data_IF_414807874590
#
_entry.id   IF_414807874590
#
_cell.length_a   1.000
_cell.length_b   1.000
_cell.length_c   1.000
_cell.angle_alpha   90.00
_cell.angle_beta   90.00
_cell.angle_gamma   90.00
#
_symmetry.space_group_name_H-M   'P 1'
#
loop_
_entity.id
_entity.type
_entity.pdbx_description
1 polymer ?
#
# COMPACT_ATOMS: atom_id res chain seq x y z
N UNK A 1 6.94 -48.56 -65.18
CA UNK A 1 6.09 -48.85 -64.68
C UNK A 1 5.43 -48.13 -63.34
N UNK A 2 4.61 -47.80 -63.05
CA UNK A 2 2.86 -48.33 -63.60
C UNK A 2 2.19 -47.13 -63.53
N UNK A 3 1.42 -46.18 -64.44
CA UNK A 3 0.64 -46.30 -65.10
C UNK A 3 -0.71 -46.42 -63.68
N UNK A 4 -1.80 -45.46 -64.16
CA UNK A 4 -3.23 -45.19 -63.72
C UNK A 4 -3.77 -44.62 -62.57
N UNK A 5 -4.29 -43.44 -62.69
CA UNK A 5 -6.19 -43.47 -62.95
C UNK A 5 -6.98 -43.47 -61.54
N UNK A 6 -8.21 -42.82 -61.48
CA UNK A 6 -8.80 -41.87 -61.71
C UNK A 6 -9.82 -40.56 -60.54
N UNK A 7 -10.11 -40.12 -61.34
CA UNK A 7 -11.41 -39.23 -61.07
C UNK A 7 -12.35 -39.29 -60.15
N UNK A 8 -13.21 -39.05 -58.98
CA UNK A 8 -14.63 -38.58 -58.99
C UNK A 8 -14.70 -37.48 -58.40
N UNK A 9 -15.75 -37.05 -59.15
CA UNK A 9 -16.96 -35.44 -59.18
C UNK A 9 -18.16 -36.05 -57.77
N UNK A 10 -18.63 -35.19 -57.03
CA UNK A 10 -20.26 -35.60 -56.31
C UNK A 10 -20.36 -34.21 -55.97
N UNK A 11 -21.12 -33.39 -57.08
CA UNK A 11 -21.89 -32.92 -56.92
C UNK A 11 -23.33 -33.19 -55.88
N UNK A 12 -23.31 -32.32 -54.83
CA UNK A 12 -24.64 -32.46 -53.69
C UNK A 12 -25.02 -31.35 -53.87
N UNK A 13 -26.09 -30.43 -54.65
CA UNK A 13 -27.09 -29.13 -54.41
C UNK A 13 -27.90 -30.04 -53.03
N UNK A 14 -28.40 -29.00 -51.86
CA UNK A 14 -29.24 -29.26 -50.76
C UNK A 14 -29.70 -27.94 -50.75
N UNK A 15 -31.27 -27.36 -51.00
CA UNK A 15 -32.02 -26.34 -50.95
C UNK A 15 -32.61 -26.57 -49.87
N UNK A 16 -33.25 -25.06 -48.94
CA UNK A 16 -33.95 -25.79 -47.94
C UNK A 16 -33.24 -24.74 -46.50
N UNK A 17 -34.28 -24.30 -45.88
CA UNK A 17 -35.09 -23.50 -45.36
C UNK A 17 -35.22 -22.08 -45.02
N UNK A 18 -35.75 -21.18 -45.63
CA UNK A 18 -36.25 -20.19 -44.92
C UNK A 18 -36.85 -19.96 -43.49
N UNK A 19 -36.35 -19.50 -42.38
CA UNK A 19 -36.38 -18.78 -41.48
C UNK A 19 -36.79 -17.37 -41.02
N UNK A 20 -37.34 -16.46 -41.26
CA UNK A 20 -37.54 -15.43 -41.38
C UNK A 20 -38.00 -15.34 -39.29
N UNK A 21 -37.08 -14.82 -39.26
CA UNK A 21 -36.97 -14.42 -37.34
C UNK A 21 -36.95 -13.34 -37.01
N UNK A 22 -38.36 -12.00 -36.91
CA UNK A 22 -38.90 -11.45 -36.16
C UNK A 22 -37.50 -10.82 -35.22
N UNK A 23 -36.69 -9.63 -35.55
CA UNK A 23 -35.24 -9.99 -33.91
C UNK A 23 -36.44 -8.29 -34.01
N UNK A 24 -36.99 -8.23 -32.68
CA UNK A 24 -37.65 -6.66 -32.27
C UNK A 24 -36.32 -6.01 -32.01
N UNK A 25 -36.29 -5.01 -32.20
CA UNK A 25 -35.57 -4.01 -31.63
C UNK A 25 -35.70 -3.70 -30.04
N UNK A 26 -34.95 -4.85 -29.30
CA UNK A 26 -34.46 -4.62 -28.05
C UNK A 26 -34.52 -2.88 -27.68
N UNK A 27 -35.35 -2.71 -26.19
CA UNK A 27 -34.75 -1.34 -25.58
C UNK A 27 -33.03 -0.89 -25.93
N UNK A 28 -33.06 -0.28 -26.42
CA UNK A 28 -31.51 0.66 -26.74
C UNK A 28 -30.96 0.61 -25.63
N UNK A 29 -29.90 -0.34 -25.09
CA UNK A 29 -29.72 -1.12 -23.69
C UNK A 29 -28.56 0.64 -23.93
N UNK A 30 -28.95 1.25 -23.38
CA UNK A 30 -28.19 2.33 -22.69
C UNK A 30 -26.39 1.85 -22.58
N UNK A 31 -25.42 2.63 -23.09
CA UNK A 31 -24.44 2.15 -22.98
C UNK A 31 -23.93 2.26 -21.05
N UNK A 32 -23.73 1.37 -20.59
CA UNK A 32 -23.63 0.99 -18.89
C UNK A 32 -22.20 2.16 -19.13
N UNK A 33 -22.66 3.32 -18.68
CA UNK A 33 -21.47 4.83 -18.95
C UNK A 33 -20.32 4.02 -18.61
N UNK A 34 -19.25 3.56 -19.24
CA UNK A 34 -17.96 3.01 -18.36
C UNK A 34 -17.57 3.40 -17.10
N UNK A 35 -17.82 2.46 -16.38
CA UNK A 35 -17.00 2.67 -14.97
C UNK A 35 -15.39 3.64 -14.77
N UNK A 36 -16.08 4.69 -15.02
CA UNK A 36 -15.08 5.39 -15.18
C UNK A 36 -13.69 4.86 -14.72
N UNK A 37 -12.32 4.13 -15.45
CA UNK A 37 -11.15 3.70 -15.15
C UNK A 37 -10.44 5.53 -14.32
N UNK A 38 -10.83 5.41 -13.32
CA UNK A 38 -9.97 6.55 -12.61
C UNK A 38 -8.83 5.81 -12.56
N UNK A 39 -7.95 7.17 -13.51
CA UNK A 39 -6.73 6.95 -13.56
C UNK A 39 -6.27 6.31 -12.11
N UNK A 40 -5.66 4.68 -12.55
CA UNK A 40 -5.24 3.85 -11.15
C UNK A 40 -4.16 5.02 -10.78
N UNK A 41 -4.28 5.42 -9.33
CA UNK A 41 -3.27 6.18 -8.78
C UNK A 41 -1.92 5.36 -9.20
N UNK A 42 -0.72 6.45 -9.63
CA UNK A 42 0.84 6.18 -9.77
C UNK A 42 1.32 5.99 -8.26
N UNK A 43 1.98 4.61 -8.08
CA UNK A 43 2.21 4.43 -6.77
C UNK A 43 3.58 3.55 -6.37
N UNK A 44 3.52 3.18 -5.69
CA UNK A 44 4.93 1.86 -5.22
C UNK A 44 4.42 1.19 -4.45
N UNK A 45 5.80 -0.22 -4.45
CA UNK A 45 4.87 -1.74 -4.10
C UNK A 45 5.90 -1.81 -2.92
N UNK A 46 5.35 -2.37 -1.18
CA UNK A 46 6.41 -3.18 -1.02
C UNK A 46 5.74 -4.85 -0.31
N UNK A 47 6.57 -5.18 1.03
CA UNK A 47 5.68 -5.95 1.84
C UNK A 47 5.49 -5.54 3.07
N UNK A 48 4.28 -5.37 3.66
CA UNK A 48 4.43 -5.45 5.25
C UNK A 48 4.99 -6.30 6.21
N UNK A 49 6.43 -6.53 5.71
CA UNK A 49 7.01 -7.57 6.79
C UNK A 49 7.88 -6.34 7.89
N UNK A 50 7.87 -5.56 8.27
CA UNK A 50 8.28 -4.94 9.30
C UNK A 50 7.98 -5.33 10.76
N UNK A 51 9.11 -6.00 11.24
CA UNK A 51 8.37 -5.95 12.75
C UNK A 51 8.19 -5.50 13.72
N UNK A 52 6.92 -5.27 14.53
CA UNK A 52 6.68 -4.34 15.33
C UNK A 52 7.67 -4.04 16.32
N UNK A 53 8.28 -5.52 16.53
CA UNK A 53 9.14 -5.12 17.95
C UNK A 53 10.39 -4.56 17.78
N UNK A 54 10.92 -5.11 16.40
CA UNK A 54 12.14 -3.92 15.65
C UNK A 54 11.76 -2.57 15.94
N UNK A 55 10.71 -2.26 15.24
CA UNK A 55 10.68 -0.67 15.35
C UNK A 55 10.22 -0.03 16.30
N UNK A 56 9.36 -0.93 17.58
CA UNK A 56 9.40 -0.37 18.77
C UNK A 56 10.42 -0.39 19.52
N UNK A 57 11.78 -1.19 19.37
CA UNK A 57 13.07 -1.33 20.09
C UNK A 57 13.78 0.21 19.40
N UNK A 58 13.80 0.68 17.95
CA UNK A 58 14.66 1.15 17.29
C UNK A 58 13.79 2.87 17.03
N UNK A 59 12.33 2.67 17.39
CA UNK A 59 11.91 3.71 16.71
C UNK A 59 12.24 5.16 17.30
N UNK A 60 12.52 5.29 18.75
CA UNK A 60 13.37 6.39 19.34
C UNK A 60 14.48 6.99 18.93
N UNK A 61 15.35 6.04 18.44
CA UNK A 61 17.10 6.06 17.60
C UNK A 61 16.56 6.42 16.35
N UNK A 62 15.70 5.78 15.52
CA UNK A 62 15.38 5.97 14.32
C UNK A 62 14.94 7.67 14.33
N UNK A 63 14.41 8.32 15.22
CA UNK A 63 13.70 9.32 14.91
C UNK A 63 14.61 10.45 15.63
N UNK A 64 15.64 10.04 16.55
CA UNK A 64 17.10 10.98 16.41
C UNK A 64 17.88 10.84 15.55
N UNK A 65 18.35 9.89 14.83
CA UNK A 65 18.39 10.07 13.51
C UNK A 65 18.03 10.89 12.35
N UNK A 66 16.35 11.13 12.24
CA UNK A 66 16.27 11.53 11.24
C UNK A 66 16.66 13.54 11.60
N UNK A 67 17.55 13.29 12.71
CA UNK A 67 17.89 15.42 12.60
C UNK A 67 19.22 15.25 11.91
N UNK A 68 19.62 13.99 11.83
CA UNK A 68 20.88 14.26 11.31
C UNK A 68 21.34 13.50 9.48
N UNK A 69 22.08 13.59 8.98
CA UNK A 69 22.49 12.53 7.72
C UNK A 69 22.33 11.65 7.66
N UNK A 70 21.90 10.17 7.33
CA UNK A 70 22.11 9.03 7.93
C UNK A 70 23.63 8.53 7.73
N UNK A 71 24.30 9.43 7.07
CA UNK A 71 25.70 8.59 6.45
C UNK A 71 26.48 9.52 7.47
N UNK A 72 26.25 10.34 8.58
CA UNK A 72 27.04 11.16 9.67
C UNK A 72 27.01 9.42 10.88
N UNK A 73 28.20 9.14 10.52
CA UNK A 73 28.09 8.08 11.60
C UNK A 73 29.28 8.97 12.79
N UNK A 74 29.54 9.87 13.26
CA UNK A 74 29.74 11.02 13.86
C UNK A 74 28.52 10.88 15.03
N UNK A 75 27.46 11.08 14.65
CA UNK A 75 26.02 11.02 15.29
C UNK A 75 25.66 9.46 16.18
N UNK A 76 25.48 9.62 17.52
CA UNK A 76 25.42 8.06 17.90
C UNK A 76 24.04 7.69 17.41
N UNK A 77 23.08 8.15 17.25
CA UNK A 77 21.63 7.71 16.94
C UNK A 77 21.95 7.17 15.63
N UNK A 78 22.59 7.70 14.70
CA UNK A 78 23.01 6.93 13.25
C UNK A 78 24.08 5.88 13.53
N UNK A 79 24.91 6.01 14.51
CA UNK A 79 25.81 5.17 14.34
C UNK A 79 24.80 3.81 15.53
N UNK A 80 24.49 4.30 15.82
CA UNK A 80 23.78 2.60 17.22
C UNK A 80 23.08 2.41 16.37
N UNK A 81 21.84 3.07 15.29
CA UNK A 81 20.91 2.28 13.98
C UNK A 81 21.41 1.75 13.44
N UNK A 82 22.76 1.77 12.40
CA UNK A 82 23.81 1.04 11.61
C UNK A 82 24.45 -0.06 12.47
N UNK A 83 24.90 0.09 13.41
CA UNK A 83 25.38 -1.10 14.04
C UNK A 83 24.55 -2.07 14.70
N UNK A 84 23.36 -2.04 14.68
CA UNK A 84 22.77 -3.47 14.77
C UNK A 84 22.37 -3.96 13.94
N UNK A 85 23.17 -5.51 13.36
CA UNK A 85 23.21 -5.89 12.48
C UNK A 85 21.67 -6.84 12.20
N UNK A 86 21.41 -6.49 11.30
CA UNK A 86 20.00 -7.18 10.69
C UNK A 86 18.83 -6.19 11.19
N UNK A 87 18.58 -4.97 11.35
CA UNK A 87 17.86 -3.48 11.96
C UNK A 87 16.44 -4.10 10.73
N UNK A 88 15.94 -4.47 10.97
CA UNK A 88 14.47 -4.18 10.09
C UNK A 88 13.71 -2.21 9.45
N UNK A 89 14.42 -2.18 10.93
CA UNK A 89 13.80 -0.44 11.00
C UNK A 89 14.47 0.36 9.91
N UNK A 90 16.04 -0.26 10.23
CA UNK A 90 17.05 0.42 9.61
C UNK A 90 16.24 0.28 8.09
N UNK A 91 16.01 -1.27 7.37
CA UNK A 91 16.43 -1.56 6.17
C UNK A 91 14.83 -0.48 5.70
N UNK A 92 13.76 -0.87 6.39
CA UNK A 92 12.45 -0.18 5.89
C UNK A 92 12.82 0.93 5.69
N UNK A 93 13.41 1.87 6.93
CA UNK A 93 13.44 3.44 7.04
C UNK A 93 14.11 3.55 5.79
N UNK A 94 15.34 3.13 4.87
CA UNK A 94 15.96 3.49 3.67
C UNK A 94 15.50 2.74 2.82
N UNK A 95 14.31 2.01 2.63
CA UNK A 95 13.64 1.42 1.37
C UNK A 95 12.52 3.01 1.54
N UNK A 96 12.05 3.12 2.48
CA UNK A 96 11.15 4.20 2.50
C UNK A 96 11.55 5.59 2.22
N UNK A 97 12.71 5.91 2.62
CA UNK A 97 13.73 7.61 2.61
C UNK A 97 14.15 7.59 1.04
N UNK A 98 15.05 6.75 1.21
CA UNK A 98 16.07 6.23 0.24
C UNK A 98 15.55 6.25 -1.56
N UNK A 99 16.30 7.18 -2.51
CA UNK A 99 15.83 6.62 -3.56
C UNK A 99 15.95 5.22 -4.40
N UNK A 100 15.23 5.15 -5.36
CA UNK A 100 15.19 3.70 -5.82
C UNK A 100 16.63 3.12 -6.12
N UNK A 101 17.23 2.01 -5.43
CA UNK A 101 18.24 1.63 -6.69
C UNK A 101 19.74 2.32 -5.60
N UNK A 102 19.30 3.59 -4.73
CA UNK A 102 20.97 3.86 -4.04
C UNK A 102 21.09 3.16 -2.69
N UNK A 103 22.13 3.26 -2.56
CA UNK A 103 22.74 2.48 -1.46
C UNK A 103 22.52 3.57 -0.39
N UNK A 104 22.19 3.21 0.45
CA UNK A 104 21.52 3.45 2.10
C UNK A 104 22.69 3.09 3.22
N UNK A 105 22.33 3.30 4.15
CA UNK A 105 23.64 3.11 4.84
C UNK A 105 23.13 1.36 5.74
N UNK A 106 24.24 0.62 6.33
CA UNK A 106 24.25 -0.84 6.55
C UNK A 106 24.23 -1.57 4.87
N UNK A 107 24.46 -1.10 3.65
CA UNK A 107 24.50 -1.80 2.48
C UNK A 107 22.61 -1.80 2.26
N UNK A 108 21.80 -1.35 2.74
CA UNK A 108 20.57 -1.53 2.70
C UNK A 108 20.33 -0.73 1.05
N UNK A 109 19.45 -0.96 0.66
CA UNK A 109 18.99 -0.29 -0.96
C UNK A 109 17.86 0.16 -0.52
N UNK A 110 17.87 1.43 -0.93
CA UNK A 110 16.62 2.27 -1.20
C UNK A 110 15.75 1.92 -2.54
N UNK A 111 14.52 1.76 -2.12
CA UNK A 111 13.00 1.62 -2.93
C UNK A 111 12.55 3.04 -3.37
N UNK A 112 12.91 4.16 -2.73
CA UNK A 112 12.32 5.48 -3.12
C UNK A 112 10.67 5.95 -3.38
N UNK A 113 10.33 4.78 -1.82
CA UNK A 113 8.96 5.35 -1.48
C UNK A 113 8.48 6.84 -1.79
N UNK A 114 9.17 7.03 -0.80
CA UNK A 114 8.60 8.92 -0.60
C UNK A 114 9.70 9.84 -0.90
N UNK A 115 8.84 10.52 -2.07
CA UNK A 115 9.33 11.73 -2.89
C UNK A 115 9.77 12.84 -1.84
N UNK A 116 9.52 12.98 -0.75
CA UNK A 116 10.25 14.36 -0.05
C UNK A 116 11.20 14.16 0.92
N UNK A 117 12.35 12.40 1.32
CA UNK A 117 13.31 12.37 1.87
C UNK A 117 14.85 12.05 1.59
N UNK A 118 14.60 13.04 -0.24
CA UNK A 118 16.46 12.73 -0.58
C UNK A 118 16.95 13.56 -0.09
N UNK A 119 16.96 14.37 1.14
CA UNK A 119 18.00 15.40 1.49
C UNK A 119 18.78 14.15 2.87
N UNK A 120 17.57 13.37 3.26
CA UNK A 120 18.50 12.30 4.58
C UNK A 120 20.07 11.69 4.43
N UNK A 121 20.32 11.66 2.80
CA UNK A 121 21.22 10.63 2.53
C UNK A 121 22.88 12.00 3.09
N UNK A 122 22.01 13.26 2.71
CA UNK A 122 23.68 14.37 2.51
C UNK A 122 24.30 14.12 3.78
N UNK A 123 25.25 13.99 4.06
CA UNK A 123 26.30 13.92 5.60
C UNK A 123 25.52 15.09 6.42
N UNK A 124 25.75 15.96 5.57
CA UNK A 124 25.04 17.28 6.38
C UNK A 124 23.78 17.78 6.26
N UNK A 125 22.79 17.03 5.79
CA UNK A 125 21.34 16.67 5.72
C UNK A 125 20.71 16.53 7.16
N UNK A 126 19.34 16.62 6.83
CA UNK A 126 18.25 16.19 8.25
C UNK A 126 17.08 16.05 7.37
N UNK A 127 16.37 15.77 8.11
CA UNK A 127 14.78 15.43 7.18
C UNK A 127 14.04 16.13 8.14
N UNK A 128 13.23 17.40 8.00
CA UNK A 128 12.41 18.18 8.41
C UNK A 128 11.00 17.71 8.98
N UNK A 129 10.43 18.01 9.75
CA UNK A 129 9.16 17.86 10.44
C UNK A 129 8.30 16.97 10.02
N UNK A 130 7.95 17.60 8.79
CA UNK A 130 6.72 16.78 7.74
C UNK A 130 7.53 15.65 7.27
N UNK A 131 8.47 15.87 6.88
CA UNK A 131 9.52 14.29 6.27
C UNK A 131 9.60 13.54 7.02
N UNK A 132 9.69 13.58 8.43
CA UNK A 132 10.09 12.87 9.55
C UNK A 132 8.42 12.31 9.46
N UNK A 133 7.84 12.97 9.93
CA UNK A 133 6.16 12.18 9.66
C UNK A 133 5.87 11.39 8.67
N UNK A 134 6.47 11.80 7.72
CA UNK A 134 5.98 10.75 6.27
C UNK A 134 6.66 9.68 5.99
N UNK A 135 8.21 9.44 6.29
CA UNK A 135 8.67 8.56 6.95
C UNK A 135 7.93 7.38 7.97
N UNK A 136 7.88 7.55 8.88
CA UNK A 136 7.36 7.25 9.63
C UNK A 136 5.53 6.73 9.94
N UNK A 137 5.05 7.52 9.03
CA UNK A 137 3.68 6.72 8.26
C UNK A 137 4.20 5.94 7.25
N UNK A 138 4.97 6.04 6.06
CA UNK A 138 5.22 4.62 5.39
C UNK A 138 6.10 3.45 6.30
N UNK A 139 7.11 4.05 7.48
CA UNK A 139 7.06 2.97 7.85
C UNK A 139 5.81 1.80 8.55
N UNK A 140 4.93 2.66 9.44
CA UNK A 140 3.99 2.32 10.13
C UNK A 140 2.88 1.34 9.22
N UNK A 141 2.83 1.88 7.70
CA UNK A 141 2.28 0.90 6.48
C UNK A 141 2.70 0.11 6.33
N UNK A 142 3.76 -0.21 6.58
CA UNK A 142 4.67 -1.38 6.08
C UNK A 142 4.71 -2.61 7.26
N UNK A 143 4.16 -2.42 8.91
CA UNK A 143 4.42 -3.07 10.00
C UNK A 143 2.97 -4.57 9.98
N UNK A 144 4.13 -5.32 9.88
CA UNK A 144 2.85 -6.94 10.11
C UNK A 144 3.46 -8.00 11.53
N UNK A 145 3.34 -8.01 12.65
CA UNK A 145 4.13 -9.04 13.42
C UNK A 145 3.63 -10.68 13.52
N UNK A 146 2.60 -10.93 12.31
CA UNK A 146 2.84 -12.25 12.03
C UNK A 146 3.27 -12.83 11.33
N UNK A 147 4.76 -12.58 10.62
CA UNK A 147 5.65 -13.50 9.54
C UNK A 147 4.90 -13.66 8.37
N UNK A 148 3.52 -13.15 8.16
CA UNK A 148 3.15 -13.16 7.29
C UNK A 148 2.96 -11.58 5.86
N UNK A 149 3.90 -11.59 5.55
CA UNK A 149 4.83 -10.79 4.34
C UNK A 149 3.29 -11.29 3.78
N UNK A 150 2.87 -9.94 3.04
CA UNK A 150 1.89 -9.67 2.35
C UNK A 150 2.17 -8.39 0.96
N UNK A 151 2.20 -8.27 -0.11
CA UNK A 151 2.51 -7.29 -0.61
C UNK A 151 1.50 -6.24 -0.83
N UNK A 152 1.63 -4.94 -1.04
CA UNK A 152 0.92 -3.96 -0.53
C UNK A 152 1.68 -2.55 -1.56
N UNK A 153 0.36 -2.06 -1.87
CA UNK A 153 1.16 -0.57 -3.01
C UNK A 153 0.86 0.46 -1.86
N UNK A 154 1.15 1.18 -2.24
CA UNK A 154 1.35 2.86 -1.44
C UNK A 154 0.68 3.34 -2.54
N UNK A 155 0.11 5.20 -1.96
CA UNK A 155 -0.22 6.00 -2.80
C UNK A 155 -0.51 7.13 -1.48
N UNK A 156 -0.05 8.60 -2.29
CA UNK A 156 -0.70 9.62 -1.67
C UNK A 156 0.40 10.52 -2.20
N UNK A 157 0.47 12.27 -1.48
CA UNK A 157 0.89 13.01 -2.36
C UNK A 157 2.25 12.78 -2.39
N UNK A 158 2.72 11.95 -1.44
CA UNK A 158 4.18 12.36 -1.00
C UNK A 158 5.04 11.06 -1.24
N UNK A 159 4.05 10.02 -1.45
CA UNK A 159 4.77 8.40 -1.86
C UNK A 159 5.16 9.19 -4.03
N UNK A 160 6.07 7.90 -4.24
CA UNK A 160 6.84 8.40 -5.46
C UNK A 160 6.25 7.49 -6.57
N UNK A 161 6.03 7.77 -7.52
CA UNK A 161 5.87 6.51 -8.68
C UNK A 161 6.58 5.88 -8.89
N UNK A 162 6.79 4.62 -8.05
CA UNK A 162 7.68 3.80 -7.83
C UNK A 162 8.17 2.68 -9.43
N UNK A 163 7.77 3.16 -10.54
CA UNK A 163 7.80 2.73 -11.78
C UNK A 163 7.33 1.59 -12.01
N UNK A 164 6.08 1.44 -11.35
CA UNK A 164 4.96 0.46 -11.54
C UNK A 164 3.79 0.50 -12.57
N UNK A 165 4.10 -0.69 -13.63
CA UNK A 165 3.63 -1.09 -14.65
C UNK A 165 2.17 -0.45 -14.46
N UNK A 166 0.91 -0.24 -15.25
CA UNK A 166 -0.14 -0.51 -15.53
C UNK A 166 -0.90 -1.96 -15.01
N UNK A 167 -0.32 -2.70 -15.66
CA UNK A 167 -0.43 -3.80 -15.34
C UNK A 167 -0.55 -4.83 -13.63
N UNK A 168 0.82 -4.00 -13.01
CA UNK A 168 1.09 -3.98 -11.57
C UNK A 168 0.08 -3.69 -10.79
N UNK A 169 -0.07 -2.48 -10.98
CA UNK A 169 -0.95 -1.29 -10.47
C UNK A 169 -2.42 -2.10 -10.34
N UNK A 170 -3.10 -2.70 -11.22
CA UNK A 170 -4.62 -3.21 -11.69
C UNK A 170 -4.51 -4.86 -10.89
N UNK A 171 -3.41 -4.96 -10.45
CA UNK A 171 -3.47 -6.22 -9.32
C UNK A 171 -3.59 -6.06 -7.70
N UNK A 172 -3.20 -4.30 -7.45
CA UNK A 172 -3.79 -4.00 -6.19
C UNK A 172 -4.89 -3.12 -6.04
N UNK A 173 -6.80 -3.69 -5.69
CA UNK A 173 -7.74 -3.73 -6.73
C UNK A 173 -8.48 -3.59 -4.52
N UNK A 174 -7.68 -3.14 -4.09
CA UNK A 174 -9.03 -3.54 -2.40
C UNK A 174 -7.85 -1.96 -1.82
N UNK A 175 -8.56 -0.96 -1.89
CA UNK A 175 -8.16 0.07 -0.55
C UNK A 175 -8.54 -0.26 0.35
N UNK A 176 -6.81 -0.73 1.58
CA UNK A 176 -7.06 -0.89 2.43
C UNK A 176 -7.67 0.45 3.67
N UNK A 177 -6.39 1.25 4.07
CA UNK A 177 -6.40 2.25 5.03
C UNK A 177 -5.70 3.27 4.80
N UNK A 178 -6.27 4.79 4.99
CA UNK A 178 -5.32 5.70 5.13
C UNK A 178 -4.32 5.81 6.63
N UNK A 179 -2.82 6.38 6.52
CA UNK A 179 -2.13 6.16 7.29
C UNK A 179 -1.65 7.57 7.83
N UNK A 180 -1.07 8.30 8.88
CA UNK A 180 -0.52 9.29 9.50
C UNK A 180 0.19 9.26 10.23
N UNK A 181 1.75 9.41 10.50
CA UNK A 181 1.77 9.80 11.95
C UNK A 181 2.21 11.39 12.31
N UNK A 182 2.03 11.40 13.48
CA UNK A 182 1.57 12.70 13.97
C UNK A 182 2.84 12.92 15.58
N UNK A 183 3.14 14.21 16.08
CA UNK A 183 3.32 14.07 17.29
C UNK A 183 1.84 14.59 18.30
N UNK A 184 1.30 14.19 19.60
CA UNK A 184 1.09 14.23 20.55
C UNK A 184 1.25 15.20 21.18
N UNK A 185 0.44 15.77 22.38
CA UNK A 185 0.46 16.89 22.88
C UNK A 185 1.94 16.95 24.04
N UNK A 186 2.63 15.62 24.19
CA UNK A 186 3.63 15.76 24.71
C UNK A 186 4.84 15.75 23.91
N UNK A 187 4.43 15.89 22.17
CA UNK A 187 5.70 15.18 21.52
C UNK A 187 6.10 14.43 21.33
N UNK A 188 5.35 12.97 22.02
CA UNK A 188 5.35 11.76 21.46
C UNK A 188 4.63 11.37 19.94
N UNK A 189 5.69 10.55 19.51
CA UNK A 189 4.90 9.51 17.93
C UNK A 189 3.82 9.25 18.35
N UNK A 190 2.45 9.39 17.33
CA UNK A 190 1.10 8.72 17.50
C UNK A 190 0.77 8.36 15.92
N UNK A 191 0.50 7.26 15.91
CA UNK A 191 -0.18 6.48 14.05
C UNK A 191 -1.67 6.95 14.70
N UNK A 192 -2.29 7.32 13.57
CA UNK A 192 -3.94 6.82 13.19
C UNK A 192 -4.08 6.37 11.95
N UNK A 193 -4.94 5.34 12.02
CA UNK A 193 -5.23 4.84 10.62
C UNK A 193 -7.31 4.36 10.67
N UNK A 194 -7.13 5.44 9.68
CA UNK A 194 -8.65 5.13 9.08
C UNK A 194 -9.08 4.40 8.11
N UNK A 195 -9.51 3.00 8.16
CA UNK A 195 -9.84 2.26 7.38
C UNK A 195 -10.67 2.42 6.10
N UNK A 196 -10.36 1.95 5.03
CA UNK A 196 -11.39 2.66 3.98
C UNK A 196 -12.84 1.80 3.91
N UNK A 197 -14.07 2.60 3.39
CA UNK A 197 -15.32 2.64 3.84
C UNK A 197 -15.76 0.89 2.58
N UNK A 198 -15.04 0.43 2.09
CA UNK A 198 -15.33 -0.69 1.33
C UNK A 198 -14.73 -1.86 2.29
N UNK A 199 -13.90 -2.01 3.34
CA UNK A 199 -13.16 -2.36 4.20
C UNK A 199 -13.93 -2.58 5.21
N UNK A 200 -13.86 -1.25 5.78
CA UNK A 200 -15.45 -1.07 6.97
C UNK A 200 -16.34 -1.78 6.80
N UNK A 201 -17.21 -2.13 5.22
CA UNK A 201 -18.57 -2.42 5.52
C UNK A 201 -18.25 -3.78 4.95
N UNK A 202 -17.45 -4.29 4.55
CA UNK A 202 -17.31 -5.79 4.30
C UNK A 202 -16.64 -6.75 5.43
N UNK A 203 -15.94 -6.10 6.41
CA UNK A 203 -15.50 -6.98 7.63
C UNK A 203 -15.70 -6.13 8.75
N UNK A 204 -16.78 -7.17 9.89
CA UNK A 204 -16.79 -6.23 10.77
C UNK A 204 -15.83 -5.77 11.80
N UNK A 205 -14.40 -6.88 11.65
CA UNK A 205 -13.69 -6.66 12.72
C UNK A 205 -12.59 -5.93 11.77
N UNK A 206 -12.41 -5.06 10.96
CA UNK A 206 -11.32 -4.43 10.41
C UNK A 206 -10.75 -3.67 11.26
N UNK A 207 -11.45 -3.05 12.49
CA UNK A 207 -10.52 -2.37 13.56
C UNK A 207 -9.56 -3.15 13.98
N UNK A 208 -10.46 -4.01 14.64
CA UNK A 208 -9.41 -5.37 15.43
C UNK A 208 -8.06 -5.74 14.08
N UNK A 209 -8.44 -5.99 13.32
CA UNK A 209 -7.39 -6.49 11.93
C UNK A 209 -6.37 -5.92 11.95
N UNK A 210 -6.62 -3.94 11.79
CA UNK A 210 -5.71 -3.20 11.50
C UNK A 210 -4.93 -2.90 12.92
N UNK A 211 -5.76 -2.59 14.09
CA UNK A 211 -4.80 -3.03 15.68
C UNK A 211 -3.78 -3.92 15.28
N UNK A 212 -4.38 -5.24 15.06
CA UNK A 212 -3.29 -6.58 15.26
C UNK A 212 -2.39 -6.53 14.44
N UNK A 213 -2.45 -5.93 12.85
CA UNK A 213 -1.40 -5.84 12.12
C UNK A 213 -0.52 -5.02 12.16
N UNK A 214 -0.52 -4.37 12.74
CA UNK A 214 0.45 -3.07 13.92
C UNK A 214 1.01 -3.04 14.98
N UNK A 215 0.11 -3.69 15.77
CA UNK A 215 0.12 -3.54 17.26
C UNK A 215 0.61 -5.22 17.79
N UNK A 216 1.48 -6.33 17.05
CA UNK A 216 1.12 -7.44 16.97
C UNK A 216 -0.13 -8.22 18.12
N UNK A 217 -1.22 -7.67 17.90
CA UNK A 217 -2.37 -8.04 18.35
C UNK A 217 -3.05 -7.83 20.00
N UNK A 218 -4.28 -7.70 20.39
CA UNK A 218 -4.89 -7.74 21.80
C UNK A 218 -3.80 -8.43 22.20
N UNK A 219 -2.98 -8.34 23.46
CA UNK A 219 -2.30 -9.59 24.29
C UNK A 219 -3.78 -9.97 24.87
N UNK A 220 -3.67 -11.31 25.04
CA UNK A 220 -5.15 -12.29 25.57
C UNK A 220 -5.18 -11.25 26.90
N UNK A 221 -6.11 -10.06 27.29
CA UNK A 221 -5.78 -9.06 28.69
C UNK A 221 -5.97 -7.86 28.33
N UNK A 222 -5.92 -7.41 27.22
CA UNK A 222 -6.01 -6.03 26.91
C UNK A 222 -5.12 -5.62 25.79
N UNK A 223 -5.60 -4.20 24.72
CA UNK A 223 -4.66 -3.54 24.06
C UNK A 223 -3.42 -3.30 24.62
N UNK A 224 -2.22 -3.67 24.25
CA UNK A 224 -1.23 -2.87 24.43
C UNK A 224 -0.79 -1.68 24.41
N UNK A 225 -1.07 -1.61 25.62
CA UNK A 225 -1.67 0.23 25.84
C UNK A 225 0.27 0.97 25.48
N UNK A 226 0.98 -0.06 24.91
CA UNK A 226 2.30 1.18 24.79
C UNK A 226 2.19 1.10 22.82
N UNK A 227 0.87 0.50 22.33
CA UNK A 227 0.64 0.74 20.97
C UNK A 227 0.46 1.86 20.67
N UNK A 228 1.26 3.01 20.31
CA UNK A 228 0.86 4.52 19.77
C UNK A 228 0.27 4.64 18.52
N UNK A 229 -1.39 3.72 18.27
CA UNK A 229 -2.04 3.54 17.04
C UNK A 229 -3.17 3.28 17.30
N UNK A 230 -4.02 4.85 16.58
CA UNK A 230 -5.39 5.02 16.61
C UNK A 230 -6.06 4.61 15.73
N UNK A 231 -7.28 3.51 15.77
CA UNK A 231 -7.66 3.19 14.39
C UNK A 231 -8.85 4.31 15.11
N UNK A 232 -9.66 4.94 14.15
CA UNK A 232 -10.94 5.38 13.53
C UNK A 232 -11.72 4.90 12.80
N UNK A 233 -12.59 4.66 13.30
CA UNK A 233 -13.98 3.82 12.64
C UNK A 233 -14.89 4.64 12.34
N UNK A 234 -15.84 4.25 11.79
CA UNK A 234 -17.38 4.77 11.54
C UNK A 234 -18.12 6.10 10.93
N UNK A 235 -17.79 6.02 9.42
CA UNK A 235 -18.28 6.98 8.71
C UNK A 235 -17.67 7.92 8.10
N UNK A 236 -18.23 8.96 7.87
CA UNK A 236 -17.55 9.97 7.21
C UNK A 236 -16.66 10.75 7.49
N UNK A 237 -15.38 10.83 7.39
CA UNK A 237 -14.30 10.60 7.92
C UNK A 237 -13.71 12.63 8.01
N UNK A 238 -14.13 13.29 8.98
CA UNK A 238 -14.50 14.77 9.39
C UNK A 238 -12.82 15.39 8.98
N UNK A 239 -12.01 14.21 9.77
CA UNK A 239 -10.40 14.41 9.54
C UNK A 239 -9.83 14.96 8.16
N UNK A 240 -10.25 14.12 7.28
CA UNK A 240 -10.10 13.67 6.16
C UNK A 240 -10.54 14.50 4.63
N UNK A 241 -9.97 15.07 4.19
CA UNK A 241 -10.53 15.38 2.65
C UNK A 241 -9.67 14.75 1.35
N UNK A 242 -10.38 14.09 0.31
CA UNK A 242 -9.92 13.66 -0.89
C UNK A 242 -9.80 14.79 -2.04
N UNK A 243 -8.83 14.81 -2.38
CA UNK A 243 -8.38 15.24 -3.76
C UNK A 243 -9.22 15.16 -4.72
N UNK A 244 -10.19 15.85 -5.20
CA UNK A 244 -11.04 15.05 -6.84
C UNK A 244 -10.60 15.21 -7.41
N UNK A 245 -9.25 15.57 -7.96
CA UNK A 245 -8.43 15.79 -9.18
C UNK A 245 -7.43 15.02 -9.05
N UNK A 246 -6.28 14.71 -7.86
CA UNK A 246 -5.80 13.54 -7.46
C UNK A 246 -6.28 12.55 -7.15
N UNK A 247 -6.88 12.16 -6.36
CA UNK A 247 -7.58 10.79 -5.57
C UNK A 247 -6.85 10.73 -4.07
N UNK A 248 -5.83 11.36 -3.89
CA UNK A 248 -5.03 11.52 -2.82
C UNK A 248 -5.73 12.31 -1.57
N UNK A 249 -5.59 11.41 -0.47
CA UNK A 249 -6.08 12.13 0.44
C UNK A 249 -5.33 13.28 1.34
N UNK A 250 -5.76 14.34 2.00
CA UNK A 250 -5.44 15.19 3.19
C UNK A 250 -6.18 14.93 4.34
N UNK A 251 -5.41 14.39 5.81
CA UNK A 251 -5.89 14.04 6.88
C UNK A 251 -5.23 14.65 7.63
N UNK A 252 -6.02 15.48 8.80
CA UNK A 252 -5.92 16.49 9.67
C UNK A 252 -4.35 17.13 9.50
N UNK A 253 -4.85 17.70 8.33
CA UNK A 253 -3.70 18.73 7.59
C UNK A 253 -2.37 18.42 7.07
N UNK A 254 -2.64 16.93 7.03
CA UNK A 254 -1.71 16.38 6.47
C UNK A 254 -1.62 15.14 5.00
N UNK A 255 -0.68 14.92 4.83
CA UNK A 255 -0.75 13.84 2.79
C UNK A 255 -0.58 12.65 3.63
N UNK A 256 -2.01 11.94 3.44
CA UNK A 256 -2.40 10.55 4.32
C UNK A 256 -1.38 9.41 2.96
N UNK A 257 -0.51 8.60 3.46
CA UNK A 257 -0.43 7.48 2.82
C UNK A 257 -1.67 6.68 2.72
N UNK A 258 -2.18 6.10 1.49
CA UNK A 258 -3.10 5.17 1.40
C UNK A 258 -2.50 3.37 1.07
N UNK A 259 -3.10 2.74 1.72
CA UNK A 259 -2.07 1.10 1.44
C UNK A 259 -3.32 0.71 0.91
N UNK A 260 -2.78 -0.42 -0.47
CA UNK A 260 -3.75 -1.00 -1.09
C UNK A 260 -3.05 -2.50 -1.18
N UNK A 261 -3.86 -3.34 -1.20
CA UNK A 261 -4.21 -4.82 -0.84
C UNK A 261 -4.84 -5.47 -2.55
N UNK A 262 -4.21 -6.32 -3.37
CA UNK A 262 -4.45 -7.44 -3.79
C UNK A 262 -5.69 -8.37 -3.34
N UNK A 263 -6.40 -8.55 -4.17
CA UNK A 263 -7.13 -10.12 -3.41
C UNK A 263 -6.73 -11.25 -2.75
N UNK A 264 -5.37 -11.04 -3.12
CA UNK A 264 -4.66 -12.69 -2.31
C UNK A 264 -3.92 -11.91 -0.69
N UNK A 265 -3.39 -10.69 -0.65
CA UNK A 265 -3.30 -9.80 0.03
C UNK A 265 -4.47 -9.97 1.27
N UNK A 266 -5.62 -9.67 0.59
CA UNK A 266 -6.32 -9.00 1.37
C UNK A 266 -6.99 -10.25 2.15
N UNK A 267 -7.67 -11.34 1.40
CA UNK A 267 -7.81 -12.72 2.03
C UNK A 267 -6.73 -13.33 2.92
N UNK A 268 -5.86 -13.19 3.05
CA UNK A 268 -4.91 -13.36 4.11
C UNK A 268 -4.52 -12.29 5.37
N UNK A 269 -4.88 -11.38 4.90
CA UNK A 269 -5.28 -10.07 6.45
C UNK A 269 -6.42 -10.30 6.64
N UNK A 270 -7.26 -10.36 6.48
CA UNK A 270 -9.09 -10.11 6.60
C UNK A 270 -9.31 -11.53 6.33
N UNK A 271 -8.72 -12.55 7.10
CA UNK A 271 -9.95 -13.81 6.81
C UNK A 271 -11.22 -14.18 7.31
N UNK A 272 -11.83 -14.67 6.30
CA UNK A 272 -13.47 -14.38 6.70
C UNK A 272 -14.35 -13.53 6.39
N UNK A 273 -13.72 -11.96 5.77
CA UNK A 273 -14.11 -11.32 5.18
C UNK A 273 -14.30 -11.21 3.61
N UNK A 274 -15.29 -11.63 3.06
CA UNK A 274 -15.93 -12.23 2.02
C UNK A 274 -16.09 -10.82 0.78
N UNK A 275 -15.34 -10.35 -0.24
CA UNK A 275 -15.83 -8.95 -0.97
C UNK A 275 -16.88 -9.67 -1.71
N UNK A 276 -17.76 -8.64 -0.91
CA UNK A 276 -19.35 -8.27 -2.10
C UNK A 276 -19.31 -8.57 -3.46
N UNK A 277 -19.82 -9.67 -3.84
CA UNK A 277 -19.36 -9.76 -6.12
C UNK A 277 -19.48 -7.64 -6.07
N UNK A 278 -18.93 -7.49 -6.86
CA UNK A 278 -19.06 -6.26 -7.15
C UNK A 278 -19.58 -6.54 -8.89
#
# INVERSE_FOLDING_TARGET
>A
MTLHRSLFIALAAGLGLLQAGCLAEGPEVAEIGGVGYETLEGGDHGTNGLDTWDLAANEAMLWAATNDGINDLDNFAVAQLQAAPNSETLDYAVRCAVPQGVSGPGNYTGRGHLSTTSDWLDPDGFLALPEKLDLFTCMIAHVNPFNVDVNLMLTGDTISDGGMGPGQVATYNIEEALWIARLDSVNGLEYIVWPLDFLELQCPNTQNALLTRTCGGLQAGGVDTDCRVEVRTGGPRPDCTKNSTTGNWTCLGRPAIKTWLSSISYLTLYPGCYPLAQ
#
